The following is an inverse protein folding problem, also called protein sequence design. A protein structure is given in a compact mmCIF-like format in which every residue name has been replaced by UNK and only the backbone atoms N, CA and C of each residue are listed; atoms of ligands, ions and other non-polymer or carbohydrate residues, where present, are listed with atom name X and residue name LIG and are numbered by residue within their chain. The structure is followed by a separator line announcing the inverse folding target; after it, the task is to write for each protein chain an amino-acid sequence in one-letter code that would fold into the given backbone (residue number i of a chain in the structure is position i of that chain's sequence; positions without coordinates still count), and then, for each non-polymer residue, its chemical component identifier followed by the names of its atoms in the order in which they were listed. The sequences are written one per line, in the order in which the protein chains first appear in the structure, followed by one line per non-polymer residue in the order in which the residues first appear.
data_IF_264281595842
#
_entry.id   IF_264281595842
#
_cell.length_a   1.000
_cell.length_b   1.000
_cell.length_c   1.000
_cell.angle_alpha   90.00
_cell.angle_beta   90.00
_cell.angle_gamma   90.00
#
_symmetry.space_group_name_H-M   'P 1'
#
loop_
_entity.id
_entity.type
_entity.pdbx_description
1 polymer ?
#
# COMPACT_ATOMS: atom_id res chain seq x y z
N UNK A 1 -11.42 -15.29 4.23
CA UNK A 1 -10.12 -15.13 5.18
C UNK A 1 -10.35 -15.05 6.56
N UNK A 2 -11.26 -15.12 7.08
CA UNK A 2 -12.16 -14.96 8.99
C UNK A 2 -11.26 -16.40 9.29
N UNK A 3 -11.95 -17.17 8.51
CA UNK A 3 -11.80 -18.93 9.35
C UNK A 3 -9.66 -19.18 9.14
N UNK A 4 -9.09 -18.63 8.72
CA UNK A 4 -7.68 -18.48 8.24
C UNK A 4 -7.33 -17.81 9.05
N UNK A 5 -7.48 -16.56 9.33
CA UNK A 5 -6.88 -15.76 10.30
C UNK A 5 -7.25 -16.45 11.97
N UNK A 6 -8.47 -16.43 12.19
CA UNK A 6 -8.69 -17.32 13.56
C UNK A 6 -8.28 -18.38 13.52
N UNK A 7 -7.55 -19.66 12.67
CA UNK A 7 -6.46 -20.65 12.29
C UNK A 7 -5.13 -20.12 13.53
N UNK A 8 -4.88 -18.96 13.11
CA UNK A 8 -3.68 -18.10 12.68
C UNK A 8 -3.52 -17.65 14.30
N UNK A 9 -4.51 -17.54 14.72
CA UNK A 9 -5.06 -16.75 16.35
C UNK A 9 -4.93 -15.37 16.17
N UNK A 10 -5.51 -15.13 15.27
CA UNK A 10 -6.01 -13.28 14.87
C UNK A 10 -7.62 -13.60 14.87
N UNK A 11 -7.77 -13.18 16.81
CA UNK A 11 -9.07 -12.89 17.13
C UNK A 11 -10.15 -12.26 15.69
N UNK A 12 -11.39 -12.91 15.25
CA UNK A 12 -12.31 -12.55 14.46
C UNK A 12 -13.97 -12.23 15.34
N UNK A 13 -13.86 -10.94 15.92
CA UNK A 13 -14.63 -10.42 16.41
C UNK A 13 -16.06 -9.35 15.68
N UNK A 14 -16.90 -10.24 15.46
CA UNK A 14 -18.85 -9.22 15.18
C UNK A 14 -19.55 -8.66 15.84
N UNK A 15 -19.89 -7.45 15.33
CA UNK A 15 -21.39 -6.75 15.90
C UNK A 15 -22.29 -6.71 15.46
N UNK A 16 -23.26 -7.19 15.09
CA UNK A 16 -24.34 -7.29 14.04
C UNK A 16 -25.03 -5.81 14.65
N UNK A 17 -25.33 -4.68 14.36
CA UNK A 17 -25.83 -3.65 14.29
C UNK A 17 -26.90 -3.19 13.22
N UNK A 18 -26.99 -3.81 12.69
CA UNK A 18 -28.76 -3.98 11.82
C UNK A 18 -28.38 -5.36 10.82
N UNK A 19 -28.90 -5.00 9.48
CA UNK A 19 -29.05 -6.32 8.93
C UNK A 19 -28.16 -7.19 7.92
N UNK A 20 -28.00 -8.60 8.05
CA UNK A 20 -26.82 -9.37 8.25
C UNK A 20 -27.41 -10.34 7.08
N UNK A 21 -27.50 -10.42 5.83
CA UNK A 21 -28.53 -11.21 5.10
C UNK A 21 -27.43 -12.26 4.28
N UNK A 22 -27.54 -13.93 4.16
CA UNK A 22 -27.50 -14.42 2.77
C UNK A 22 -26.08 -14.49 3.08
N UNK A 23 -24.64 -14.30 2.17
CA UNK A 23 -23.39 -14.46 2.75
C UNK A 23 -23.07 -13.55 3.42
N UNK A 24 -23.55 -12.12 3.76
CA UNK A 24 -23.08 -11.70 4.70
C UNK A 24 -23.21 -12.37 6.63
N UNK A 25 -24.20 -13.37 6.52
CA UNK A 25 -24.61 -14.12 7.56
C UNK A 25 -23.47 -14.94 8.11
N UNK A 26 -22.65 -15.10 7.37
CA UNK A 26 -21.55 -15.66 7.48
C UNK A 26 -20.84 -15.02 8.36
N UNK A 27 -20.14 -13.72 8.38
CA UNK A 27 -19.21 -12.31 9.08
C UNK A 27 -19.38 -12.98 10.43
N UNK A 28 -20.93 -12.92 11.65
CA UNK A 28 -20.84 -13.24 12.96
C UNK A 28 -20.56 -14.88 12.87
N UNK A 29 -21.78 -15.35 12.27
CA UNK A 29 -21.71 -16.74 12.21
C UNK A 29 -19.78 -17.34 11.96
N UNK A 30 -18.72 -17.04 11.54
CA UNK A 30 -17.26 -17.45 11.20
C UNK A 30 -16.70 -16.86 12.76
N UNK A 31 -17.27 -15.44 13.07
CA UNK A 31 -16.23 -14.78 14.14
C UNK A 31 -16.41 -15.80 15.23
N UNK A 32 -15.09 -15.68 15.97
CA UNK A 32 -14.68 -16.66 17.18
C UNK A 32 -15.87 -15.91 18.31
N UNK A 33 -16.00 -14.46 18.93
CA UNK A 33 -16.92 -14.12 18.95
C UNK A 33 -17.67 -13.11 18.27
N UNK A 34 -19.19 -13.23 18.46
CA UNK A 34 -20.07 -12.44 18.03
C UNK A 34 -21.35 -11.58 19.03
N UNK A 35 -21.43 -10.16 19.00
CA UNK A 35 -22.14 -9.16 19.17
C UNK A 35 -23.48 -9.20 18.59
N UNK A 36 -24.73 -8.94 19.26
CA UNK A 36 -26.15 -8.61 18.54
C UNK A 36 -27.38 -7.59 19.27
N UNK A 37 -27.22 -6.30 18.47
CA UNK A 37 -28.30 -5.26 19.56
C UNK A 37 -29.62 -5.91 19.02
N UNK A 38 -30.44 -6.58 20.59
CA UNK A 38 -31.63 -6.49 20.51
C UNK A 38 -32.84 -5.72 19.50
N UNK A 39 -33.81 -6.03 19.24
CA UNK A 39 -34.45 -5.69 18.13
C UNK A 39 -34.20 -4.52 17.06
N UNK A 40 -33.14 -4.80 16.39
CA UNK A 40 -32.18 -4.43 15.70
C UNK A 40 -31.74 -4.87 14.63
N UNK A 41 -31.23 -5.72 15.28
CA UNK A 41 -29.84 -6.65 14.32
C UNK A 41 -30.66 -8.10 13.95
N UNK A 42 -30.35 -8.57 12.97
CA UNK A 42 -30.75 -9.38 12.08
C UNK A 42 -29.68 -10.43 11.06
N UNK A 43 -29.55 -12.05 11.73
CA UNK A 43 -29.08 -12.74 10.86
C UNK A 43 -29.85 -13.52 10.41
N UNK A 44 -29.72 -13.92 8.69
CA UNK A 44 -30.40 -14.89 8.59
C UNK A 44 -29.77 -15.69 7.05
N UNK A 45 -29.71 -16.63 6.42
CA UNK A 45 -29.18 -16.93 5.36
C UNK A 45 -30.49 -16.42 3.57
N UNK A 46 -31.36 -16.79 4.21
CA UNK A 46 -32.77 -16.61 3.30
C UNK A 46 -33.33 -15.67 4.30
N UNK A 47 -33.88 -14.28 3.52
CA UNK A 47 -34.66 -13.33 4.30
C UNK A 47 -36.10 -13.18 4.05
N UNK A 48 -36.93 -13.04 5.02
CA UNK A 48 -38.46 -12.66 4.85
C UNK A 48 -38.94 -12.95 3.66
N UNK A 49 -38.53 -12.46 2.72
CA UNK A 49 -38.82 -12.18 0.80
C UNK A 49 -38.64 -13.79 0.40
N UNK A 50 -37.50 -14.18 0.40
CA UNK A 50 -36.63 -15.43 0.23
C UNK A 50 -37.36 -16.87 1.03
N UNK A 51 -37.93 -16.81 2.29
CA UNK A 51 -38.48 -17.72 2.80
C UNK A 51 -40.16 -18.12 2.58
N UNK A 52 -40.92 -16.39 2.19
CA UNK A 52 -42.32 -16.39 1.56
C UNK A 52 -41.93 -17.31 0.44
N UNK A 53 -40.95 -16.47 -0.60
CA UNK A 53 -41.15 -17.12 -1.95
C UNK A 53 -40.98 -18.52 -2.05
N UNK A 54 -40.32 -19.64 -0.93
CA UNK A 54 -39.57 -20.58 -0.97
C UNK A 54 -40.98 -21.82 -0.61
N UNK A 55 -41.80 -21.42 0.86
CA UNK A 55 -42.24 -21.81 1.25
C UNK A 55 -43.81 -21.39 1.41
N UNK A 56 -43.96 -19.80 0.87
CA UNK A 56 -45.92 -19.47 1.54
C UNK A 56 -45.02 -18.82 2.75
N UNK A 57 -44.52 -19.32 3.53
CA UNK A 57 -44.77 -18.24 5.45
C UNK A 57 -44.18 -17.37 5.23
N UNK A 58 -45.09 -15.98 6.04
CA UNK A 58 -45.28 -15.26 6.59
C UNK A 58 -44.36 -15.05 7.95
N UNK A 59 -43.20 -14.42 7.62
CA UNK A 59 -41.98 -14.10 8.78
C UNK A 59 -41.88 -13.22 9.02
N UNK A 60 -41.65 -12.20 10.42
CA UNK A 60 -40.90 -11.17 10.69
C UNK A 60 -39.56 -11.23 10.49
N UNK A 61 -38.48 -10.11 10.03
CA UNK A 61 -36.86 -10.40 9.82
C UNK A 61 -36.65 -10.78 11.82
N UNK A 62 -37.22 -10.23 12.46
CA UNK A 62 -37.15 -10.22 14.11
C UNK A 62 -37.20 -11.79 14.62
N UNK A 63 -38.68 -11.92 13.98
CA UNK A 63 -38.66 -13.66 14.41
C UNK A 63 -37.76 -14.14 13.63
N UNK A 64 -37.89 -14.49 12.69
CA UNK A 64 -36.97 -15.55 11.82
C UNK A 64 -35.47 -14.92 11.97
N UNK A 65 -34.88 -14.52 12.67
CA UNK A 65 -33.13 -13.87 12.68
C UNK A 65 -32.97 -13.01 13.75
N UNK A 66 -33.52 -12.49 14.78
CA UNK A 66 -33.48 -11.54 15.70
C UNK A 66 -32.62 -11.81 16.80
N UNK A 67 -32.22 -10.62 17.35
CA UNK A 67 -31.01 -11.05 18.57
C UNK A 67 -31.32 -11.87 19.63
N UNK A 68 -32.56 -11.83 20.44
CA UNK A 68 -33.50 -12.43 21.04
C UNK A 68 -33.42 -14.27 20.64
N UNK A 69 -33.85 -14.10 18.99
CA UNK A 69 -33.62 -15.86 18.57
C UNK A 69 -31.92 -16.23 18.55
N UNK A 70 -30.85 -15.59 17.95
CA UNK A 70 -30.10 -15.67 18.08
C UNK A 70 -28.93 -16.10 19.23
N UNK A 71 -29.44 -15.24 19.95
CA UNK A 71 -28.53 -15.31 21.96
C UNK A 71 -29.12 -16.41 22.78
N UNK A 72 -30.61 -16.77 22.54
CA UNK A 72 -31.32 -17.48 23.51
C UNK A 72 -31.11 -19.16 23.01
N UNK A 73 -31.41 -19.12 21.52
CA UNK A 73 -32.14 -20.77 21.02
C UNK A 73 -31.04 -21.13 20.15
N UNK A 74 -30.98 -20.16 18.81
CA UNK A 74 -29.94 -20.74 18.18
C UNK A 74 -28.22 -21.06 18.68
N UNK A 75 -27.81 -20.20 19.48
CA UNK A 75 -26.42 -19.90 19.66
C UNK A 75 -25.66 -19.62 18.48
N UNK A 76 -26.37 -18.64 17.22
CA UNK A 76 -25.31 -18.23 15.99
C UNK A 76 -24.58 -16.73 16.90
N UNK A 77 -25.11 -15.88 17.89
CA UNK A 77 -24.09 -15.09 18.58
C UNK A 77 -24.18 -15.67 20.42
N UNK A 78 -22.68 -14.92 20.66
CA UNK A 78 -22.61 -14.79 22.28
C UNK A 78 -23.14 -14.00 23.08
N UNK A 79 -23.36 -12.77 22.53
CA UNK A 79 -23.53 -11.57 23.19
C UNK A 79 -24.54 -10.64 23.14
N UNK A 80 -25.66 -10.45 23.52
CA UNK A 80 -27.25 -9.64 23.57
C UNK A 80 -27.18 -8.28 24.06
N UNK A 81 -27.02 -7.30 22.98
CA UNK A 81 -26.94 -6.25 23.28
C UNK A 81 -28.02 -5.31 23.57
N UNK A 82 -28.02 -4.15 24.37
CA UNK A 82 -29.20 -3.36 24.45
C UNK A 82 -29.25 -2.52 23.25
N UNK A 83 -28.28 -1.83 22.66
CA UNK A 83 -28.19 -0.60 21.76
C UNK A 83 -26.56 -0.58 21.41
N UNK A 84 -26.41 0.36 20.33
CA UNK A 84 -25.07 -0.02 19.58
C UNK A 84 -24.43 0.44 20.70
N UNK A 85 -23.79 1.27 21.37
CA UNK A 85 -23.27 1.80 22.40
C UNK A 85 -22.89 0.77 23.49
N UNK A 86 -24.18 -0.48 23.65
CA UNK A 86 -23.80 -1.16 25.17
C UNK A 86 -23.01 -2.52 24.32
N UNK A 87 -23.12 -2.66 22.73
CA UNK A 87 -22.30 -3.44 21.82
C UNK A 87 -21.13 -3.02 21.28
N UNK A 88 -20.78 -2.28 21.58
CA UNK A 88 -19.38 -1.25 21.13
C UNK A 88 -18.82 -1.52 22.72
N UNK A 89 -19.05 -1.40 23.69
CA UNK A 89 -18.80 -1.70 25.37
C UNK A 89 -18.71 -3.44 25.11
N UNK A 90 -19.45 -4.25 24.68
CA UNK A 90 -18.97 -5.66 25.01
C UNK A 90 -17.83 -5.90 23.98
N UNK A 91 -17.72 -5.31 22.68
CA UNK A 91 -16.65 -5.63 21.86
C UNK A 91 -15.56 -5.06 22.61
N UNK A 92 -15.52 -4.13 23.41
CA UNK A 92 -14.10 -3.67 23.96
C UNK A 92 -13.61 -4.23 25.22
N UNK A 93 -14.83 -5.21 26.43
CA UNK A 93 -14.68 -5.76 27.01
C UNK A 93 -14.18 -7.27 26.51
N UNK A 94 -14.42 -7.88 25.39
CA UNK A 94 -13.88 -8.95 24.00
C UNK A 94 -12.84 -8.61 23.77
N UNK A 95 -12.19 -7.15 23.34
CA UNK A 95 -10.48 -7.42 23.11
C UNK A 95 -9.77 -7.24 24.17
N UNK A 96 -10.49 -6.94 25.78
CA UNK A 96 -9.50 -6.97 27.23
C UNK A 96 -9.30 -8.20 27.81
N UNK A 97 -9.86 -9.32 27.26
CA UNK A 97 -9.36 -10.41 26.93
C UNK A 97 -8.09 -11.18 26.44
N UNK A 98 -7.79 -10.32 25.31
CA UNK A 98 -7.17 -11.11 24.16
C UNK A 98 -5.66 -11.20 24.91
N UNK A 99 -4.88 -12.12 24.84
CA UNK A 99 -3.93 -13.07 24.89
C UNK A 99 -2.77 -11.75 24.91
N UNK A 100 -1.60 -12.03 25.69
CA UNK A 100 -0.56 -10.83 25.76
C UNK A 100 0.35 -10.74 24.25
N UNK A 101 0.13 -9.27 23.86
CA UNK A 101 1.39 -8.94 23.00
C UNK A 101 2.22 -9.76 22.14
N UNK A 102 2.86 -9.93 21.30
CA UNK A 102 3.80 -10.46 20.92
C UNK A 102 5.25 -9.43 21.64
N UNK A 103 5.99 -10.02 21.27
CA UNK A 103 7.69 -8.83 21.63
C UNK A 103 7.76 -8.10 20.08
N UNK A 104 8.07 -6.70 19.89
CA UNK A 104 8.27 -6.11 19.03
C UNK A 104 9.76 -6.48 18.79
N UNK A 105 9.64 -6.99 17.14
CA UNK A 105 11.00 -7.48 16.24
C UNK A 105 11.80 -6.95 16.40
N UNK A 106 12.06 -5.88 17.02
CA UNK A 106 13.58 -4.71 16.99
C UNK A 106 13.39 -3.91 17.36
N UNK A 107 14.40 -3.77 17.27
CA UNK A 107 14.56 -2.71 19.10
C UNK A 107 14.06 -1.18 18.43
N UNK A 108 13.58 -0.51 20.00
CA UNK A 108 12.86 0.91 19.67
C UNK A 108 13.98 1.90 20.25
N UNK A 109 13.87 2.90 19.86
CA UNK A 109 14.29 4.34 20.81
C UNK A 109 13.93 5.10 21.34
N UNK A 110 13.68 6.04 22.05
CA UNK A 110 12.97 7.63 22.50
C UNK A 110 12.57 7.94 21.13
N UNK A 111 11.79 8.53 20.39
CA UNK A 111 11.10 9.43 19.79
C UNK A 111 11.53 10.86 19.90
N UNK A 112 12.05 11.18 18.69
CA UNK A 112 12.69 12.61 18.75
C UNK A 112 11.93 13.27 17.46
N UNK A 113 12.11 14.34 17.58
CA UNK A 113 11.07 15.42 16.33
C UNK A 113 12.13 15.84 15.35
N UNK A 114 12.01 16.04 14.34
CA UNK A 114 12.82 16.17 13.24
C UNK A 114 13.48 17.91 13.51
N UNK A 115 14.61 17.95 12.81
CA UNK A 115 14.90 19.28 13.65
C UNK A 115 13.94 20.10 12.02
N UNK A 116 13.47 19.87 11.36
CA UNK A 116 12.84 20.28 9.96
C UNK A 116 11.09 20.24 10.02
N UNK A 117 10.71 21.13 10.49
CA UNK A 117 9.18 20.68 10.33
C UNK A 117 8.37 19.94 9.53
N UNK A 118 7.45 18.95 8.99
CA UNK A 118 7.18 18.08 8.57
C UNK A 118 6.19 19.36 7.37
N UNK A 119 5.54 20.08 8.37
CA UNK A 119 4.81 21.08 7.48
C UNK A 119 5.53 21.95 6.10
N UNK A 120 6.79 22.16 6.22
CA UNK A 120 7.68 22.86 5.37
C UNK A 120 7.46 21.65 3.68
N UNK A 121 7.19 20.56 3.65
CA UNK A 121 7.36 19.53 2.92
C UNK A 121 6.26 19.88 1.53
N UNK A 122 5.52 20.96 1.53
CA UNK A 122 4.97 21.05 0.44
C UNK A 122 5.60 21.95 -0.39
N UNK A 123 6.81 23.02 0.74
CA UNK A 123 7.30 23.58 -0.05
C UNK A 123 8.87 23.09 -0.88
N UNK A 124 9.02 21.90 -0.31
CA UNK A 124 10.39 21.28 -0.87
C UNK A 124 9.76 20.16 -2.31
N UNK A 125 8.30 20.64 -2.11
CA UNK A 125 8.03 19.51 -3.35
C UNK A 125 8.17 21.04 -4.52
N UNK A 126 8.81 20.59 -5.42
CA UNK A 126 8.56 21.36 -7.09
C UNK A 126 7.02 21.10 -7.81
N UNK A 127 6.30 22.32 -8.18
CA UNK A 127 5.05 22.35 -8.83
C UNK A 127 4.63 21.49 -9.55
N UNK A 128 6.45 21.95 -10.53
CA UNK A 128 6.32 21.06 -12.01
C UNK A 128 6.84 19.41 -12.06
N UNK A 129 6.11 18.40 -12.28
CA UNK A 129 7.64 17.15 -11.57
C UNK A 129 8.16 16.80 -12.89
N UNK A 130 8.61 17.54 -13.61
CA UNK A 130 9.73 17.60 -14.15
C UNK A 130 11.22 17.95 -13.50
N UNK A 131 10.75 19.20 -12.47
CA UNK A 131 11.80 19.49 -12.03
C UNK A 131 12.38 18.13 -10.91
N UNK A 132 13.65 18.10 -11.13
CA UNK A 132 14.29 17.36 -9.92
C UNK A 132 14.53 18.07 -9.21
N UNK A 133 14.23 17.46 -7.43
CA UNK A 133 14.84 18.08 -6.11
C UNK A 133 15.50 17.19 -5.41
N UNK A 134 16.06 17.16 -3.97
CA UNK A 134 16.81 16.01 -3.49
C UNK A 134 15.91 15.68 -2.13
N UNK A 135 15.86 14.19 -2.78
CA UNK A 135 14.99 13.66 -1.57
C UNK A 135 15.21 13.77 -0.17
N UNK A 136 16.80 14.10 0.13
CA UNK A 136 16.75 13.96 1.29
C UNK A 136 16.58 15.00 1.82
N UNK A 137 16.01 16.20 1.48
CA UNK A 137 15.16 16.88 2.29
C UNK A 137 14.11 16.79 2.54
N UNK A 138 13.47 15.85 1.86
CA UNK A 138 11.88 14.77 2.49
C UNK A 138 12.57 14.15 3.67
N UNK A 139 13.33 13.46 3.40
CA UNK A 139 13.91 12.44 4.47
C UNK A 139 14.38 12.95 5.73
N UNK A 140 14.62 14.38 5.86
CA UNK A 140 15.10 15.33 6.82
C UNK A 140 14.32 15.62 7.62
N UNK A 141 12.62 15.80 7.39
CA UNK A 141 11.77 16.24 7.83
C UNK A 141 10.72 15.20 8.13
N UNK A 142 11.22 13.77 7.76
CA UNK A 142 10.18 12.98 8.10
C UNK A 142 11.37 11.82 9.16
N UNK A 143 12.36 11.95 9.21
CA UNK A 143 13.33 11.08 10.61
C UNK A 143 13.51 12.34 11.76
N UNK A 144 13.64 11.20 12.97
CA UNK A 144 13.92 11.52 14.09
C UNK A 144 14.94 12.58 13.94
N UNK A 145 15.15 13.59 14.77
CA UNK A 145 16.18 14.50 14.54
C UNK A 145 16.90 14.88 13.53
N UNK A 146 16.31 14.47 12.31
CA UNK A 146 16.56 14.63 11.13
C UNK A 146 17.65 13.85 10.93
N UNK A 147 18.23 13.22 11.75
CA UNK A 147 19.32 11.78 11.79
C UNK A 147 19.36 11.08 10.38
N UNK A 148 20.09 10.78 9.40
CA UNK A 148 20.14 9.98 8.29
C UNK A 148 21.67 9.64 8.07
N UNK A 149 21.90 8.33 8.40
CA UNK A 149 23.10 7.00 7.92
C UNK A 149 23.22 7.36 6.53
N UNK A 150 23.36 7.57 5.45
CA UNK A 150 23.40 7.57 4.16
C UNK A 150 24.19 5.99 3.77
N UNK A 151 23.95 5.01 3.46
CA UNK A 151 24.78 4.03 2.72
C UNK A 151 24.85 4.03 1.10
N UNK A 152 26.30 3.86 0.94
CA UNK A 152 26.87 4.01 -0.22
C UNK A 152 26.68 5.61 -0.87
N UNK A 153 26.37 6.67 -0.49
CA UNK A 153 25.88 8.17 -0.60
C UNK A 153 26.68 8.63 -1.87
N UNK A 154 27.95 8.07 -2.38
CA UNK A 154 28.81 8.43 -3.99
C UNK A 154 29.25 7.58 -4.62
N UNK A 155 28.07 6.75 -4.91
CA UNK A 155 27.63 5.32 -5.33
C UNK A 155 26.24 5.36 -6.25
N UNK A 156 25.59 5.28 -7.01
CA UNK A 156 24.51 4.96 -7.90
C UNK A 156 23.66 5.97 -7.24
N UNK A 157 23.84 7.41 -7.26
CA UNK A 157 23.29 8.43 -6.45
C UNK A 157 21.83 9.03 -6.99
N UNK A 158 21.48 8.51 -8.01
CA UNK A 158 19.85 8.49 -8.60
C UNK A 158 18.79 7.35 -7.41
N UNK A 159 19.34 6.82 -6.59
CA UNK A 159 18.75 5.91 -5.35
C UNK A 159 19.57 6.15 -4.17
N UNK A 160 18.89 6.81 -3.32
CA UNK A 160 19.41 7.70 -1.81
C UNK A 160 19.11 6.13 -0.83
N UNK A 161 19.36 5.64 -0.27
CA UNK A 161 19.79 4.77 0.33
C UNK A 161 20.52 5.00 1.94
N UNK A 162 19.66 4.88 3.47
CA UNK A 162 20.15 4.95 4.61
C UNK A 162 18.80 4.60 5.90
N UNK A 163 19.85 4.72 6.58
CA UNK A 163 19.55 4.15 8.23
C UNK A 163 18.81 5.10 9.05
N UNK A 164 17.73 5.34 9.68
CA UNK A 164 17.31 6.33 10.05
C UNK A 164 15.98 5.89 11.56
N UNK A 165 15.72 6.70 11.87
CA UNK A 165 14.11 6.19 12.90
C UNK A 165 13.00 7.32 12.61
N UNK A 166 12.01 6.79 12.80
CA UNK A 166 10.93 7.15 12.82
C UNK A 166 9.99 6.90 13.79
N UNK A 167 9.80 7.78 14.86
CA UNK A 167 9.11 7.69 16.10
C UNK A 167 9.45 6.21 17.01
N UNK A 168 10.80 6.34 17.00
CA UNK A 168 11.39 5.75 17.85
C UNK A 168 11.94 4.01 16.58
N UNK A 169 11.55 4.26 15.91
CA UNK A 169 10.95 3.05 15.09
C UNK A 169 12.50 2.80 14.47
N UNK A 170 13.21 1.79 14.24
CA UNK A 170 14.76 1.83 13.25
C UNK A 170 13.69 1.49 11.30
N UNK A 171 14.07 2.37 10.78
CA UNK A 171 14.09 2.14 9.11
C UNK A 171 15.09 2.54 8.18
N UNK A 172 15.17 1.68 7.25
CA UNK A 172 16.01 1.74 5.83
C UNK A 172 15.06 2.19 5.04
N UNK A 173 15.39 3.21 4.76
CA UNK A 173 14.35 4.45 3.73
C UNK A 173 15.45 4.43 2.20
N UNK A 174 14.57 4.06 1.61
CA UNK A 174 15.47 3.86 -0.37
C UNK A 174 14.49 4.78 -1.07
N UNK A 175 14.65 6.26 -1.33
CA UNK A 175 14.00 6.84 -1.96
C UNK A 175 14.71 7.34 -3.53
N UNK A 176 14.04 7.52 -4.45
CA UNK A 176 14.32 8.42 -6.13
C UNK A 176 15.22 9.39 -5.95
N UNK A 177 15.87 9.71 -6.47
CA UNK A 177 16.42 11.07 -6.92
C UNK A 177 17.06 10.87 -7.96
N UNK A 178 15.96 10.48 -9.26
CA UNK A 178 16.20 10.40 -10.72
C UNK A 178 15.94 8.71 -11.12
N UNK A 179 16.52 8.77 -12.40
CA UNK A 179 16.42 7.77 -13.20
C UNK A 179 17.18 6.73 -12.38
N UNK A 180 16.83 5.19 -12.71
CA UNK A 180 17.89 4.12 -12.20
C UNK A 180 18.65 3.75 -12.69
N UNK A 181 20.30 3.55 -12.44
CA UNK A 181 21.34 2.82 -12.91
C UNK A 181 21.28 1.38 -12.72
N UNK A 182 21.93 0.71 -13.67
CA UNK A 182 22.29 -0.39 -12.73
C UNK A 182 23.11 -0.55 -11.07
N UNK A 183 24.11 0.26 -10.92
CA UNK A 183 25.04 0.91 -9.65
C UNK A 183 23.69 1.18 -9.24
N UNK A 184 22.51 1.88 -9.41
CA UNK A 184 21.32 2.08 -8.30
C UNK A 184 20.41 0.56 -7.83
N UNK A 185 20.42 0.11 -9.06
CA UNK A 185 19.75 -1.16 -8.53
C UNK A 185 20.74 -2.57 -7.87
N UNK A 186 22.01 -2.32 -7.80
CA UNK A 186 22.84 -3.18 -7.02
C UNK A 186 23.02 -2.56 -5.54
N UNK A 187 23.07 -0.86 -5.38
CA UNK A 187 23.01 -0.18 -4.03
C UNK A 187 21.85 -0.58 -3.23
N UNK A 188 20.56 -0.33 -3.74
CA UNK A 188 19.33 -1.13 -3.47
C UNK A 188 19.56 -2.28 -3.09
N UNK A 189 19.28 -3.37 -3.49
CA UNK A 189 18.95 -5.04 -3.55
C UNK A 189 20.25 -4.92 -2.22
N UNK A 190 21.64 -4.77 -2.18
CA UNK A 190 22.52 -4.73 -0.98
C UNK A 190 22.14 -4.23 -0.27
N UNK A 191 21.27 -3.05 0.22
CA UNK A 191 21.00 -2.27 1.29
C UNK A 191 19.62 -2.85 1.92
N UNK A 192 19.04 -3.55 1.18
CA UNK A 192 17.55 -4.25 1.15
C UNK A 192 18.29 -5.52 2.22
N UNK A 193 19.02 -6.36 1.52
CA UNK A 193 20.02 -7.82 2.04
C UNK A 193 19.99 -7.16 3.66
N UNK A 194 21.01 -5.90 4.22
CA UNK A 194 21.28 -5.10 5.23
C UNK A 194 20.23 -4.95 6.45
N UNK A 195 19.11 -4.36 6.11
CA UNK A 195 18.01 -4.14 6.40
C UNK A 195 17.13 -5.86 6.98
N UNK A 196 17.37 -6.62 5.80
CA UNK A 196 16.03 -7.56 6.39
C UNK A 196 17.17 -8.52 7.17
N UNK A 197 18.32 -8.74 6.98
CA UNK A 197 19.26 -9.58 8.16
C UNK A 197 19.56 -8.73 9.64
N UNK A 198 18.80 -7.40 9.61
CA UNK A 198 19.06 -6.75 11.00
C UNK A 198 17.41 -6.50 11.30
N UNK A 199 16.48 -7.02 10.27
CA UNK A 199 15.36 -7.09 10.96
C UNK A 199 14.86 -5.27 10.74
N UNK A 200 15.45 -4.58 9.99
CA UNK A 200 14.82 -3.10 10.03
C UNK A 200 13.76 -3.13 8.64
N UNK A 201 12.42 -2.33 8.94
CA UNK A 201 11.42 -2.20 8.24
C UNK A 201 12.12 -0.94 7.50
N UNK A 202 11.34 -1.62 5.65
CA UNK A 202 11.52 -0.99 4.82
C UNK A 202 10.86 0.24 4.24
N UNK A 203 11.24 1.45 3.96
CA UNK A 203 10.49 2.46 3.54
C UNK A 203 10.97 3.39 2.35
N UNK A 204 9.89 2.63 1.25
CA UNK A 204 10.37 3.25 -0.16
C UNK A 204 9.27 4.74 -0.70
N UNK A 205 10.57 5.81 -0.89
CA UNK A 205 9.52 6.86 -1.26
C UNK A 205 10.07 6.79 -3.18
N UNK A 206 8.92 6.71 -3.51
CA UNK A 206 8.64 6.66 -4.77
C UNK A 206 8.83 8.40 -5.68
N UNK A 207 9.61 8.67 -6.34
CA UNK A 207 9.10 9.37 -7.50
C UNK A 207 10.14 9.01 -8.95
N UNK A 208 9.99 8.07 -9.34
CA UNK A 208 10.75 7.35 -10.21
C UNK A 208 10.04 7.30 -11.78
N UNK A 209 11.09 7.82 -13.06
CA UNK A 209 10.45 7.92 -14.08
C UNK A 209 10.83 6.66 -14.69
N UNK A 210 11.84 5.59 -14.28
CA UNK A 210 12.23 4.51 -14.64
C UNK A 210 13.39 3.90 -14.97
N UNK A 211 13.74 2.78 -15.65
CA UNK A 211 15.14 2.56 -15.64
C UNK A 211 15.90 4.08 -17.07
N UNK A 212 17.43 4.09 -16.83
CA UNK A 212 18.29 4.33 -17.72
C UNK A 212 17.70 3.74 -19.75
N UNK A 213 17.62 4.18 -20.36
CA UNK A 213 17.23 3.46 -21.71
C UNK A 213 18.51 3.33 -22.81
N UNK A 214 18.97 2.44 -23.91
CA UNK A 214 20.20 2.67 -24.50
C UNK A 214 21.08 1.33 -24.68
N UNK A 215 21.57 1.18 -25.65
CA UNK A 215 22.29 -0.14 -25.88
C UNK A 215 23.53 -0.51 -25.03
N UNK A 216 23.74 0.50 -24.63
CA UNK A 216 25.16 0.18 -23.45
C UNK A 216 24.43 -0.07 -22.38
N UNK A 217 23.54 0.72 -22.28
CA UNK A 217 23.00 0.12 -20.52
C UNK A 217 22.12 -1.24 -20.45
N UNK A 218 21.76 -1.51 -21.93
CA UNK A 218 21.36 -3.17 -22.03
C UNK A 218 22.34 -3.81 -21.76
N UNK A 219 23.52 -3.96 -22.70
CA UNK A 219 24.46 -4.74 -22.91
C UNK A 219 25.60 -4.60 -21.71
N UNK A 220 25.61 -3.25 -20.56
CA UNK A 220 25.71 -3.81 -19.70
C UNK A 220 24.96 -4.33 -18.63
N UNK A 221 23.97 -4.90 -18.94
CA UNK A 221 22.84 -5.52 -18.29
C UNK A 221 21.88 -5.09 -17.39
N UNK A 222 21.93 -3.89 -17.50
CA UNK A 222 20.31 -3.18 -16.45
C UNK A 222 19.65 -3.88 -16.01
N UNK A 223 18.71 -4.71 -17.21
CA UNK A 223 18.03 -5.49 -16.57
C UNK A 223 18.13 -6.48 -15.26
N UNK A 224 19.57 -7.33 -16.01
CA UNK A 224 19.75 -7.93 -14.67
C UNK A 224 20.12 -7.65 -13.11
N UNK A 225 21.23 -6.43 -13.48
CA UNK A 225 20.52 -5.79 -12.13
C UNK A 225 19.61 -5.29 -11.86
N UNK A 226 18.39 -4.22 -12.54
CA UNK A 226 17.24 -4.04 -11.76
C UNK A 226 16.46 -5.71 -11.07
N UNK A 227 16.88 -6.47 -12.01
CA UNK A 227 16.09 -7.61 -11.38
C UNK A 227 16.06 -8.10 -10.29
N UNK A 228 18.03 -7.88 -9.47
CA UNK A 228 18.38 -8.43 -8.57
C UNK A 228 17.54 -6.84 -7.44
N UNK A 229 17.43 -5.72 -7.44
CA UNK A 229 16.96 -5.09 -6.84
C UNK A 229 15.25 -5.82 -6.30
N UNK A 230 14.96 -6.40 -7.67
CA UNK A 230 12.91 -6.36 -7.48
C UNK A 230 13.16 -8.05 -6.90
N UNK A 231 14.08 -8.80 -6.79
CA UNK A 231 14.43 -10.30 -5.94
C UNK A 231 14.63 -9.41 -4.59
N UNK A 232 15.17 -8.51 -4.42
CA UNK A 232 15.50 -8.15 -3.02
C UNK A 232 14.06 -7.80 -2.41
N UNK A 233 13.30 -6.99 -2.95
CA UNK A 233 12.17 -6.43 -2.51
C UNK A 233 10.90 -7.55 -2.81
N UNK A 234 10.90 -8.49 -3.43
CA UNK A 234 9.77 -9.63 -3.32
C UNK A 234 10.01 -10.42 -2.04
N UNK A 235 11.19 -10.77 -2.12
CA UNK A 235 11.45 -11.56 -0.68
C UNK A 235 11.65 -11.39 0.69
N UNK A 236 11.91 -9.81 0.42
CA UNK A 236 12.17 -9.09 1.74
C UNK A 236 11.54 -9.65 2.52
N UNK A 237 11.50 -10.27 4.14
CA UNK A 237 10.51 -10.23 5.10
C UNK A 237 9.63 -9.21 6.10
N UNK A 238 10.87 -8.59 6.10
CA UNK A 238 10.98 -7.40 7.29
C UNK A 238 9.69 -6.47 6.49
N UNK A 239 8.87 -5.85 7.76
CA UNK A 239 7.82 -4.82 6.77
C UNK A 239 8.12 -4.01 5.93
N UNK A 240 7.54 -3.46 4.69
CA UNK A 240 7.48 -2.68 3.93
C UNK A 240 7.01 -1.68 3.58
N UNK A 241 6.81 -0.37 3.95
CA UNK A 241 6.12 0.61 3.79
C UNK A 241 6.49 1.14 2.39
N UNK A 242 5.38 1.99 1.32
CA UNK A 242 5.55 2.44 0.43
C UNK A 242 4.87 3.86 0.21
N UNK A 243 5.41 5.36 -0.30
CA UNK A 243 4.81 6.20 -0.17
C UNK A 243 5.24 6.89 -1.35
N UNK A 244 4.48 6.90 -2.49
CA UNK A 244 4.84 7.87 -3.43
C UNK A 244 4.47 9.69 -3.78
N UNK A 245 5.72 9.71 -3.52
CA UNK A 245 5.63 11.55 -3.89
C UNK A 245 5.92 12.43 -4.92
N UNK A 246 6.47 11.32 -6.01
CA UNK A 246 5.79 11.91 -7.34
C UNK A 246 5.91 10.82 -8.21
N UNK A 247 6.37 10.98 -8.85
CA UNK A 247 6.19 10.00 -9.81
C UNK A 247 6.28 8.13 -9.74
N UNK A 248 5.43 7.47 -10.34
CA UNK A 248 5.35 6.12 -10.29
C UNK A 248 5.26 5.39 -11.45
N UNK A 249 6.03 4.91 -12.06
CA UNK A 249 6.23 4.72 -13.91
C UNK A 249 6.91 3.26 -14.14
N UNK A 250 6.24 2.57 -14.49
CA UNK A 250 6.82 1.19 -15.49
C UNK A 250 7.48 0.47 -14.49
N UNK A 251 8.81 0.04 -14.54
CA UNK A 251 9.60 -1.00 -14.21
C UNK A 251 10.44 -0.40 -12.74
N UNK A 252 10.47 0.91 -12.69
CA UNK A 252 10.60 1.53 -11.49
C UNK A 252 9.42 1.50 -10.38
N UNK A 253 8.35 1.18 -10.94
CA UNK A 253 7.00 0.87 -9.66
C UNK A 253 7.34 -0.61 -9.01
N UNK A 254 7.82 -1.28 -9.75
CA UNK A 254 7.90 -2.28 -9.45
C UNK A 254 9.32 -2.94 -8.43
N UNK A 255 10.64 -2.08 -8.63
CA UNK A 255 12.20 -2.19 -8.07
C UNK A 255 11.96 -1.24 -6.89
N UNK A 256 10.99 0.31 -6.70
CA UNK A 256 10.54 0.42 -5.54
C UNK A 256 9.46 0.39 -4.79
N UNK A 257 8.81 -1.09 -4.47
CA UNK A 257 7.98 -1.60 -4.11
C UNK A 257 6.53 -1.27 -4.48
N UNK A 258 6.71 -1.26 -5.25
CA UNK A 258 4.79 -0.67 -5.49
C UNK A 258 3.63 -2.07 -5.25
N UNK A 259 2.52 -1.86 -5.53
CA UNK A 259 1.06 -2.78 -5.07
C UNK A 259 1.31 -4.00 -5.08
N UNK A 260 2.39 -4.68 -6.26
CA UNK A 260 2.24 -5.90 -6.02
C UNK A 260 3.49 -6.30 -5.58
N UNK A 261 3.71 -5.75 -4.99
CA UNK A 261 5.12 -6.15 -3.77
C UNK A 261 4.72 -6.58 -2.62
N UNK A 262 3.25 -6.28 -1.87
CA UNK A 262 2.83 -6.24 -0.82
C UNK A 262 3.51 -5.40 0.24
N UNK A 263 3.66 -4.36 0.38
CA UNK A 263 4.51 -3.30 1.42
C UNK A 263 2.81 -3.19 1.96
N UNK A 264 3.47 -3.43 3.63
CA UNK A 264 1.94 -3.29 4.51
C UNK A 264 1.16 -2.74 4.59
N UNK A 265 1.77 -1.45 3.95
CA UNK A 265 1.20 -0.07 3.16
C UNK A 265 1.29 0.55 2.14
N UNK A 266 0.73 1.00 1.17
CA UNK A 266 1.01 2.36 0.22
C UNK A 266 0.12 3.22 0.45
N UNK A 267 0.73 4.10 0.32
CA UNK A 267 -0.01 5.74 0.50
C UNK A 267 0.62 6.66 -1.12
N UNK A 268 -0.57 7.69 -1.68
CA UNK A 268 0.27 8.63 -2.37
C UNK A 268 0.09 9.77 -2.13
N UNK A 269 0.89 10.43 -2.51
CA UNK A 269 0.93 12.44 -2.06
C UNK A 269 0.03 13.02 -2.60
N UNK A 270 -0.87 14.12 -3.27
CA UNK A 270 -1.65 14.50 -4.06
C UNK A 270 -1.31 14.70 -5.45
N UNK A 271 0.05 15.52 -5.27
CA UNK A 271 0.97 15.13 -6.49
C UNK A 271 1.61 14.29 -7.18
N UNK A 272 1.35 13.33 -6.67
CA UNK A 272 1.68 11.59 -6.95
C UNK A 272 1.36 11.66 -8.35
N UNK A 273 1.37 10.72 -9.53
CA UNK A 273 1.00 10.18 -11.07
C UNK A 273 1.59 8.97 -10.60
N UNK A 274 0.42 8.09 -10.93
CA UNK A 274 0.82 6.52 -11.15
C UNK A 274 0.60 5.64 -12.77
N UNK A 275 1.22 5.27 -13.88
CA UNK A 275 0.54 4.93 -14.91
C UNK A 275 1.99 4.33 -15.32
N UNK A 276 1.65 3.46 -16.75
CA UNK A 276 2.88 1.85 -17.05
C UNK A 276 3.86 2.90 -17.86
N UNK A 277 4.24 4.10 -18.22
CA UNK A 277 5.08 4.90 -18.35
C UNK A 277 4.31 6.13 -18.24
N UNK A 278 5.50 7.71 -18.36
CA UNK A 278 4.80 8.91 -18.55
C UNK A 278 3.52 9.25 -19.56
N UNK A 279 3.00 10.41 -19.41
CA UNK A 279 1.71 10.57 -20.65
C UNK A 279 2.91 10.82 -21.86
N UNK A 280 3.64 12.27 -21.29
CA UNK A 280 4.49 12.33 -22.90
C UNK A 280 5.22 11.60 -23.61
N UNK A 281 5.89 10.60 -22.81
CA UNK A 281 6.29 9.36 -23.01
C UNK A 281 5.55 8.30 -23.96
N UNK A 282 4.36 8.27 -23.22
CA UNK A 282 3.53 7.56 -24.36
C UNK A 282 2.74 8.11 -25.49
N UNK A 283 2.32 9.40 -25.30
CA UNK A 283 1.99 9.75 -26.47
C UNK A 283 3.13 9.71 -27.58
N UNK A 284 4.58 10.46 -27.10
CA UNK A 284 5.22 10.53 -27.96
C UNK A 284 5.68 8.63 -28.61
N UNK A 285 5.57 7.64 -28.13
CA UNK A 285 6.05 6.44 -28.53
C UNK A 285 4.79 5.94 -29.59
N UNK A 286 3.48 6.36 -29.27
CA UNK A 286 2.57 5.25 -30.33
C UNK A 286 2.28 6.18 -31.03
N UNK A 287 2.53 7.67 -31.11
CA UNK A 287 2.65 8.93 -32.20
C UNK A 287 3.55 8.17 -33.45
N UNK A 288 4.95 7.37 -32.66
CA UNK A 288 5.99 6.95 -33.70
C UNK A 288 5.48 5.69 -34.12
N UNK A 289 4.95 4.63 -33.29
CA UNK A 289 4.73 3.28 -34.15
C UNK A 289 3.66 3.83 -34.99
N UNK A 290 2.51 4.35 -34.97
CA UNK A 290 0.99 4.80 -35.91
C UNK A 290 1.40 5.61 -36.73
N UNK A 291 2.85 6.06 -36.97
CA UNK A 291 3.42 7.00 -38.50
C UNK A 291 4.06 6.04 -38.99
N UNK A 292 4.74 4.98 -38.54
CA UNK A 292 5.53 3.67 -38.98
C UNK A 292 4.27 2.77 -39.52
N UNK A 293 3.06 2.63 -39.37
CA UNK A 293 2.11 1.61 -39.39
C UNK A 293 1.73 2.39 -40.74
N UNK A 294 1.56 4.29 -40.82
CA UNK A 294 0.72 4.97 -41.97
C UNK A 294 1.88 4.61 -42.92
N UNK A 295 3.19 5.20 -42.82
CA UNK A 295 3.78 4.83 -44.09
C UNK A 295 4.19 3.15 -44.57
N UNK A 296 3.83 2.13 -43.64
CA UNK A 296 4.23 1.06 -44.15
C UNK A 296 3.05 0.58 -45.50
N UNK A 297 1.88 1.50 -45.09
CA UNK A 297 0.86 1.25 -45.72
C UNK A 297 0.66 2.82 -46.67
N UNK A 298 1.48 3.51 -46.69
CA UNK A 298 1.33 4.14 -48.18
C UNK A 298 0.43 5.43 -47.71
N UNK A 299 -0.48 5.43 -46.58
CA UNK A 299 -1.05 6.30 -46.15
C UNK A 299 -0.34 7.62 -45.56
N UNK A 300 -0.30 8.75 -45.94
CA UNK A 300 0.13 10.00 -45.45
C UNK A 300 -0.95 10.54 -43.80
N UNK A 301 -0.22 10.81 -42.84
CA UNK A 301 -1.19 10.96 -41.69
C UNK A 301 -0.48 12.65 -41.24
N UNK A 302 -1.92 13.40 -41.35
CA UNK A 302 -1.65 14.52 -41.27
C UNK A 302 -0.67 14.92 -39.56
N UNK A 303 0.11 16.26 -39.94
CA UNK A 303 0.33 16.71 -38.68
C UNK A 303 -0.36 17.30 -37.50
N UNK A 304 -2.04 17.60 -38.09
CA UNK A 304 -2.62 17.98 -36.75
C UNK A 304 -3.52 16.83 -36.67
N UNK A 305 -3.95 15.99 -37.08
CA UNK A 305 -4.37 14.23 -36.95
C UNK A 305 -3.24 13.63 -36.12
N UNK A 306 -1.58 14.04 -35.98
CA UNK A 306 -1.17 13.40 -35.09
C UNK A 306 -0.89 14.27 -33.81
N UNK A 307 -0.98 15.85 -33.44
CA UNK A 307 -1.06 17.05 -32.32
C UNK A 307 -2.36 16.33 -31.91
N UNK A 308 -3.55 16.54 -32.73
CA UNK A 308 -4.78 15.25 -31.89
C UNK A 308 -4.64 14.44 -31.03
N UNK A 309 -4.22 13.22 -32.05
CA UNK A 309 -3.96 11.98 -31.33
C UNK A 309 -2.99 11.88 -29.79
N UNK A 310 -1.46 13.01 -29.83
CA UNK A 310 -1.15 12.82 -28.77
C UNK A 310 -1.56 13.32 -27.86
N UNK A 311 -2.33 14.61 -27.77
CA UNK A 311 -3.42 15.10 -26.63
C UNK A 311 -4.02 14.29 -26.24
N UNK A 312 -4.83 13.60 -26.98
CA UNK A 312 -5.81 12.51 -26.84
C UNK A 312 -4.91 11.64 -25.44
N UNK A 313 -3.92 10.77 -25.64
CA UNK A 313 -3.04 9.91 -24.84
C UNK A 313 -2.76 10.81 -23.91
N UNK A 314 -1.85 12.13 -23.76
CA UNK A 314 -1.96 13.05 -22.45
C UNK A 314 -2.78 12.84 -21.94
N UNK A 315 -4.17 13.51 -22.37
CA UNK A 315 -5.24 13.40 -22.04
C UNK A 315 -5.67 12.02 -20.92
N UNK A 316 -5.68 10.76 -21.61
CA UNK A 316 -5.75 9.79 -21.06
C UNK A 316 -5.04 9.63 -19.27
N UNK A 317 -3.44 9.38 -19.84
CA UNK A 317 -2.52 9.17 -18.93
C UNK A 317 -2.85 10.37 -17.76
N UNK A 318 -3.37 11.52 -17.59
CA UNK A 318 -3.59 12.31 -16.45
C UNK A 318 -4.89 11.96 -15.99
N UNK A 319 -5.56 11.98 -16.64
CA UNK A 319 -6.96 10.86 -16.05
C UNK A 319 -6.70 9.66 -14.77
N UNK A 320 -6.31 8.98 -15.83
CA UNK A 320 -6.19 7.44 -15.27
C UNK A 320 -4.69 7.37 -14.17
N UNK A 321 -3.68 8.44 -14.34
CA UNK A 321 -2.74 8.39 -13.29
C UNK A 321 -2.92 9.36 -11.92
N UNK A 322 -3.86 10.24 -12.17
CA UNK A 322 -4.17 11.11 -11.45
C UNK A 322 -4.40 10.19 -9.96
N UNK A 323 -3.90 10.69 -8.78
CA UNK A 323 -4.40 9.90 -7.34
C UNK A 323 -5.57 9.33 -7.25
N UNK A 324 -6.62 10.49 -7.40
CA UNK A 324 -8.19 9.86 -7.05
C UNK A 324 -8.48 8.70 -8.00
N UNK A 325 -8.21 9.17 -8.93
CA UNK A 325 -8.32 7.69 -9.75
C UNK A 325 -7.98 6.15 -9.20
N UNK A 326 -6.49 5.90 -8.83
CA UNK A 326 -5.49 5.50 -8.42
C UNK A 326 -6.22 4.49 -6.76
N UNK A 327 -6.47 5.39 -5.41
CA UNK A 327 -7.40 5.57 -4.26
C UNK A 327 -8.79 4.91 -4.67
N UNK A 328 -9.76 5.28 -5.41
CA UNK A 328 -10.98 5.36 -5.71
C UNK A 328 -11.07 3.77 -6.20
N UNK A 329 -9.79 2.98 -6.52
CA UNK A 329 -9.71 1.36 -6.95
C UNK A 329 -8.83 0.76 -6.15
N UNK A 330 -8.42 1.11 -5.39
CA UNK A 330 -7.20 0.84 -3.85
C UNK A 330 -5.98 0.15 -4.45
N UNK A 331 -5.68 0.49 -5.28
CA UNK A 331 -4.02 0.48 -5.45
C UNK A 331 -3.29 1.57 -4.50
N UNK A 332 -3.29 1.86 -4.06
CA UNK A 332 -2.78 2.48 -2.55
C UNK A 332 -4.38 2.48 -1.56
N UNK A 333 -3.61 2.69 -0.10
CA UNK A 333 -4.62 2.65 1.00
C UNK A 333 -4.70 4.08 1.62
N UNK A 334 -4.39 5.01 0.14
CA UNK A 334 -5.33 6.51 0.60
C UNK A 334 -4.36 7.32 0.12
N UNK A 335 -4.87 8.50 -0.08
CA UNK A 335 -4.15 9.84 -0.07
C UNK A 335 -3.89 10.73 1.15
N UNK A 336 -2.93 10.97 1.49
CA UNK A 336 -2.19 11.53 2.49
C UNK A 336 -1.65 12.62 2.51
N UNK A 337 -1.88 13.68 3.46
CA UNK A 337 -1.13 14.97 3.33
C UNK A 337 0.50 14.61 3.36
N UNK A 338 1.31 15.65 2.59
CA UNK A 338 2.59 15.45 2.95
C UNK A 338 2.95 15.35 4.15
N UNK A 339 2.47 16.71 5.13
CA UNK A 339 3.09 16.71 5.90
C UNK A 339 2.30 15.51 7.22
N UNK A 340 1.30 14.70 6.81
CA UNK A 340 1.08 13.78 7.80
C UNK A 340 2.21 12.48 6.88
N UNK A 341 2.74 12.33 6.57
CA UNK A 341 4.05 11.23 6.23
C UNK A 341 4.39 10.49 7.29
N UNK A 342 5.19 11.25 7.99
CA UNK A 342 5.83 10.42 9.47
C UNK A 342 5.06 10.44 9.86
N UNK A 343 3.63 10.90 10.70
CA UNK A 343 2.57 10.35 11.32
C UNK A 343 2.08 9.09 11.04
N UNK A 344 1.86 9.28 9.83
CA UNK A 344 0.90 7.90 9.05
C UNK A 344 1.87 6.82 9.26
N UNK A 345 3.33 7.03 9.16
CA UNK A 345 4.66 5.94 8.82
C UNK A 345 4.78 5.33 10.47
N UNK A 346 4.94 6.63 11.38
CA UNK A 346 4.58 6.12 12.56
C UNK A 346 3.30 4.71 13.16
N UNK A 347 2.50 5.30 12.89
CA UNK A 347 1.25 4.37 13.54
C UNK A 347 1.61 3.42 12.43
N UNK A 348 1.66 2.98 11.13
CA UNK A 348 2.07 1.89 10.42
C UNK A 348 3.41 0.78 11.07
N UNK A 349 4.03 1.78 11.45
CA UNK A 349 5.15 0.62 11.78
C UNK A 349 4.44 0.36 13.50
N UNK A 350 4.18 1.23 13.90
CA UNK A 350 3.35 0.36 15.15
C UNK A 350 2.32 -0.90 15.41
N UNK A 351 1.39 -0.56 14.26
CA UNK A 351 0.79 -1.80 13.75
C UNK A 351 1.62 -3.27 13.24
N UNK A 352 2.47 -2.88 12.53
CA UNK A 352 3.22 -3.93 11.71
C UNK A 352 4.17 -4.59 12.31
N UNK A 353 4.43 -4.07 14.03
CA UNK A 353 5.03 -4.55 15.18
C UNK A 353 4.48 -5.22 15.74
N UNK A 354 3.35 -5.49 15.31
CA UNK A 354 2.49 -7.06 15.98
C UNK A 354 2.40 -8.50 15.79
N UNK A 355 3.22 -8.57 13.90
CA UNK A 355 3.43 -9.65 13.31
C UNK A 355 4.67 -10.13 13.61
N UNK A 356 5.21 -11.34 13.95
CA UNK A 356 6.65 -11.70 14.25
C UNK A 356 6.93 -11.53 12.60
N UNK A 357 8.34 -11.67 12.40
CA UNK A 357 9.19 -12.03 11.06
C UNK A 357 8.90 -13.66 10.57
N UNK A 358 9.23 -13.73 9.69
CA UNK A 358 9.58 -15.13 8.95
C UNK A 358 11.27 -15.16 9.14
N UNK A 359 11.63 -16.04 8.51
CA UNK A 359 13.29 -17.04 8.26
C UNK A 359 13.21 -15.96 7.03
N UNK A 360 14.82 -15.72 6.77
CA UNK A 360 15.36 -15.10 5.30
C UNK A 360 15.36 -15.53 4.20
N UNK A 361 14.66 -15.77 3.51
CA UNK A 361 14.50 -16.78 2.13
C UNK A 361 14.72 -15.56 0.78
N UNK A 362 15.70 -15.60 -0.03
CA UNK A 362 15.75 -14.67 -1.21
C UNK A 362 15.67 -16.00 -2.11
N UNK A 363 15.22 -15.52 -3.30
CA UNK A 363 15.50 -16.54 -4.56
C UNK A 363 16.64 -16.36 -5.25
N UNK A 364 16.83 -16.96 -6.33
CA UNK A 364 18.04 -17.06 -7.03
C UNK A 364 18.24 -15.31 -7.58
N UNK A 365 19.52 -14.65 -7.22
CA UNK A 365 20.08 -13.40 -7.91
C UNK A 365 20.80 -13.99 -9.34
N UNK A 366 20.71 -13.48 -10.36
CA UNK A 366 21.38 -13.16 -11.94
C UNK A 366 22.48 -12.69 -11.72
N UNK A 367 23.41 -13.03 -11.34
CA UNK A 367 24.59 -12.06 -11.07
C UNK A 367 25.37 -11.14 -12.29
#
# INVERSE_FOLDING_TARGET
NQATMSARRIPQIAAVLGSCTAGGAYVPAMSDEAVIVRNQGTIFLGGPPLVKAATGETVTAEDLGGGDLHSRVSGVTDHLAHDDLHALQIVRDIVGTFAPKSPVPWEMRESREPLNPPTELGGVIPADPRVSYDARDVIARIVDGSEFHEFKAEYGTTVITGFAHIHGHPVAIIANAGVLFAESAMKAAHFIELADRRKTPLVFLQNIAGFMVGREYEAGGIAKHGAKMVTAVACARVPKFTVVIGGSYGAGNYSMCGRAYSPRFLWMWPNARISVMGGEQAASVLATVRRDQADARGVEWATDDEASFRESIRAQYEEAGDPYFSTARLWDDGIIDPADTRTVLGLALGAAANAPLEPISYGVFRM
#
